data_IF_081686199034
#
_entry.id   IF_081686199034
#
_cell.length_a   1.000
_cell.length_b   1.000
_cell.length_c   1.000
_cell.angle_alpha   90.00
_cell.angle_beta   90.00
_cell.angle_gamma   90.00
#
_symmetry.space_group_name_H-M   'P 1'
#
loop_
_entity.id
_entity.type
_entity.pdbx_description
1 polymer ?
#
# COMPACT_ATOMS: atom_id res chain seq x y z
N UNK A 1 -14.81 -8.47 -21.45
CA UNK A 1 -14.13 -8.55 -22.51
C UNK A 1 -14.73 -10.17 -23.33
N UNK A 2 -14.89 -9.50 -24.48
CA UNK A 2 -14.81 -10.30 -25.75
C UNK A 2 -13.71 -10.46 -26.50
N UNK A 3 -13.78 -11.58 -27.34
CA UNK A 3 -12.86 -12.06 -28.59
C UNK A 3 -13.75 -12.58 -29.89
N UNK A 4 -13.30 -11.82 -30.72
CA UNK A 4 -14.25 -12.23 -31.93
C UNK A 4 -15.65 -11.81 -31.91
N UNK A 5 -16.09 -10.94 -30.81
CA UNK A 5 -17.23 -10.73 -30.58
C UNK A 5 -17.78 -11.12 -29.65
N UNK A 6 -17.49 -12.50 -29.21
CA UNK A 6 -18.12 -13.44 -28.39
C UNK A 6 -17.16 -13.24 -26.41
N UNK A 7 -17.95 -13.46 -25.90
CA UNK A 7 -17.66 -13.28 -24.37
C UNK A 7 -16.49 -14.17 -24.13
N UNK A 8 -15.32 -13.83 -23.88
CA UNK A 8 -14.49 -14.68 -23.11
C UNK A 8 -14.22 -15.00 -21.69
N UNK A 9 -14.51 -16.26 -21.23
CA UNK A 9 -14.94 -17.01 -19.96
C UNK A 9 -13.54 -17.22 -19.68
N UNK A 10 -12.16 -17.63 -20.18
CA UNK A 10 -11.20 -17.40 -19.77
C UNK A 10 -9.85 -16.94 -20.25
N UNK A 11 -9.57 -16.27 -18.79
CA UNK A 11 -8.09 -15.40 -19.47
C UNK A 11 -7.02 -15.60 -20.14
N UNK A 12 -6.46 -17.66 -20.11
CA UNK A 12 -5.69 -18.42 -20.85
C UNK A 12 -6.32 -18.36 -22.04
N UNK A 13 -7.56 -17.85 -22.77
CA UNK A 13 -7.89 -18.20 -23.85
C UNK A 13 -6.96 -17.40 -25.12
N UNK A 14 -6.40 -18.36 -25.89
CA UNK A 14 -5.80 -18.16 -27.54
C UNK A 14 -6.42 -17.34 -28.12
N UNK A 15 -5.76 -16.18 -28.46
CA UNK A 15 -6.27 -15.31 -29.51
C UNK A 15 -5.85 -15.41 -31.04
N UNK A 16 -6.44 -15.65 -32.33
CA UNK A 16 -5.37 -15.84 -33.21
C UNK A 16 -5.34 -13.84 -34.00
N UNK A 17 -4.10 -13.40 -34.11
CA UNK A 17 -3.61 -12.12 -34.73
C UNK A 17 -5.05 -11.51 -35.96
N UNK A 18 -6.42 -12.27 -36.12
CA UNK A 18 -7.17 -11.48 -36.94
C UNK A 18 -8.39 -11.37 -35.73
N UNK A 19 -8.19 -11.96 -34.99
CA UNK A 19 -9.38 -12.08 -33.70
C UNK A 19 -9.88 -10.96 -33.16
N UNK A 20 -10.87 -9.73 -32.62
CA UNK A 20 -10.71 -8.32 -32.19
C UNK A 20 -10.46 -8.78 -30.88
N UNK A 21 -10.16 -8.11 -29.81
CA UNK A 21 -10.13 -8.06 -28.15
C UNK A 21 -10.62 -6.98 -28.11
N UNK A 22 -12.27 -6.84 -27.29
CA UNK A 22 -12.60 -5.69 -26.90
C UNK A 22 -12.67 -5.69 -25.22
N UNK A 23 -12.72 -5.19 -24.60
CA UNK A 23 -12.78 -4.63 -22.77
C UNK A 23 -14.05 -3.69 -23.17
N UNK A 24 -15.15 -4.31 -22.43
CA UNK A 24 -16.64 -3.77 -22.41
C UNK A 24 -16.68 -3.27 -20.62
N UNK A 25 -17.26 -2.05 -20.39
CA UNK A 25 -17.01 -1.40 -19.36
C UNK A 25 -16.37 0.04 -19.31
N UNK A 26 -16.67 0.90 -18.40
CA UNK A 26 -15.61 2.22 -18.30
C UNK A 26 -14.29 1.40 -17.73
N UNK A 27 -13.41 2.39 -18.04
CA UNK A 27 -12.05 2.24 -17.53
C UNK A 27 -11.79 2.24 -15.62
N UNK A 28 -11.19 1.29 -15.62
CA UNK A 28 -10.95 1.77 -14.57
C UNK A 28 -10.87 2.67 -13.62
N UNK A 29 -11.09 3.35 -12.25
CA UNK A 29 -10.47 4.63 -11.58
C UNK A 29 -8.98 4.59 -11.50
N UNK A 30 -8.11 3.61 -11.41
CA UNK A 30 -7.22 3.33 -11.03
C UNK A 30 -6.22 2.50 -11.85
N UNK A 31 -4.84 2.77 -12.33
CA UNK A 31 -4.43 1.69 -13.19
C UNK A 31 -3.92 0.41 -11.88
N UNK A 32 -4.38 0.19 -10.68
CA UNK A 32 -4.50 -0.87 -10.17
C UNK A 32 -5.30 -0.84 -9.08
N UNK A 33 -5.90 -2.14 -8.78
CA UNK A 33 -6.84 -2.40 -7.33
C UNK A 33 -6.38 -1.70 -5.79
N UNK A 34 -4.78 -1.37 -5.90
CA UNK A 34 -4.11 -0.45 -4.75
C UNK A 34 -5.35 0.73 -4.54
N UNK A 35 -5.52 1.27 -5.79
CA UNK A 35 -5.77 2.55 -5.96
C UNK A 35 -7.03 3.08 -4.55
N UNK A 36 -7.95 2.34 -5.07
CA UNK A 36 -9.23 1.77 -4.37
C UNK A 36 -8.87 1.73 -2.79
N UNK A 37 -8.00 0.80 -2.33
CA UNK A 37 -7.29 0.53 -0.86
C UNK A 37 -6.86 2.03 -0.65
N UNK A 38 -6.50 2.72 -1.49
CA UNK A 38 -5.24 4.29 -0.92
C UNK A 38 -6.51 5.05 -0.78
N UNK A 39 -7.76 5.13 -2.00
CA UNK A 39 -8.59 6.43 -1.79
C UNK A 39 -9.40 6.10 -0.45
N UNK A 40 -9.99 4.99 -0.41
CA UNK A 40 -10.55 4.49 1.17
C UNK A 40 -10.17 4.86 2.19
N UNK A 41 -8.72 4.43 2.63
CA UNK A 41 -8.11 5.22 3.42
C UNK A 41 -7.82 6.46 3.88
N UNK A 42 -7.60 7.25 2.77
CA UNK A 42 -6.75 8.84 2.80
C UNK A 42 -8.60 9.21 3.39
N UNK A 43 -9.56 8.70 2.61
CA UNK A 43 -10.69 9.00 3.25
C UNK A 43 -11.29 9.13 4.58
N UNK A 44 -10.82 7.93 5.09
CA UNK A 44 -11.70 7.62 6.31
C UNK A 44 -10.15 8.12 7.52
N UNK A 45 -9.17 8.15 7.01
CA UNK A 45 -8.38 8.87 8.22
C UNK A 45 -8.48 10.77 7.82
N UNK A 46 -9.42 11.16 6.48
CA UNK A 46 -8.92 12.56 6.34
C UNK A 46 -7.95 13.22 5.99
N UNK A 47 -6.90 12.22 5.16
CA UNK A 47 -5.35 12.81 4.92
C UNK A 47 -5.85 13.25 3.79
N UNK A 48 -4.96 14.51 3.60
CA UNK A 48 -5.23 15.48 2.30
C UNK A 48 -3.75 15.21 1.86
N UNK A 49 -4.12 14.95 0.23
CA UNK A 49 -2.51 14.90 -0.65
C UNK A 49 -2.23 15.84 -1.32
N UNK A 50 -3.11 17.05 -1.45
CA UNK A 50 -2.83 18.08 -2.08
C UNK A 50 -1.51 18.70 -2.03
N UNK A 51 -0.74 19.10 -2.99
CA UNK A 51 0.26 19.55 -2.84
C UNK A 51 2.04 18.87 -2.22
N UNK A 52 1.27 17.56 -1.67
CA UNK A 52 2.25 16.78 -0.73
C UNK A 52 3.80 16.04 -1.56
N UNK A 53 4.78 16.00 -0.88
CA UNK A 53 5.40 14.89 -1.78
C UNK A 53 5.45 13.52 -1.40
N UNK A 54 5.35 12.33 -2.04
CA UNK A 54 4.76 11.06 -1.89
C UNK A 54 5.56 10.13 -2.23
N UNK A 55 6.08 9.29 -0.79
CA UNK A 55 7.17 7.93 -1.06
C UNK A 55 5.78 7.19 -1.34
N UNK A 56 5.94 6.52 -2.20
CA UNK A 56 5.36 5.16 -2.83
C UNK A 56 6.18 3.63 -2.49
N UNK A 57 6.64 2.82 -1.32
CA UNK A 57 6.74 2.04 -1.04
C UNK A 57 6.23 0.92 -1.57
N UNK A 58 6.49 -0.22 -2.47
CA UNK A 58 6.10 -1.22 -2.73
C UNK A 58 5.12 -0.84 -4.19
N UNK A 59 5.21 -0.25 -4.71
CA UNK A 59 4.59 0.73 -6.07
C UNK A 59 3.54 -0.10 -7.21
N UNK A 60 4.43 -1.40 -7.09
CA UNK A 60 3.91 -2.43 -8.28
C UNK A 60 3.66 -1.56 -9.58
N UNK A 61 2.19 -2.05 -9.88
CA UNK A 61 1.79 -0.85 -11.21
C UNK A 61 1.85 -0.61 -10.95
N UNK A 62 1.53 0.41 -10.06
CA UNK A 62 1.49 2.26 -9.72
C UNK A 62 -0.13 2.62 -8.90
N UNK A 63 -0.57 1.72 -8.38
CA UNK A 63 -2.58 1.91 -8.15
C UNK A 63 -1.92 2.73 -6.75
N UNK A 64 -1.42 3.26 -5.94
CA UNK A 64 -1.09 4.15 -4.94
C UNK A 64 -0.48 5.68 -5.50
N UNK A 65 0.56 5.23 -6.46
CA UNK A 65 0.90 6.14 -6.99
C UNK A 65 -0.25 7.05 -7.71
N UNK A 66 -0.54 6.66 -8.53
CA UNK A 66 -2.02 7.11 -9.43
C UNK A 66 -3.09 7.65 -8.38
N UNK A 67 -3.49 6.61 -7.39
CA UNK A 67 -4.28 7.23 -6.51
C UNK A 67 -3.56 8.97 -5.78
N UNK A 68 -2.30 9.07 -5.33
CA UNK A 68 -1.91 9.91 -4.54
C UNK A 68 -1.83 10.83 -5.87
N UNK A 69 -1.40 10.55 -7.42
CA UNK A 69 -1.53 11.57 -8.01
C UNK A 69 -2.90 12.61 -8.28
N UNK A 70 -3.92 11.56 -8.71
CA UNK A 70 -5.13 11.94 -8.65
C UNK A 70 -5.77 12.66 -7.61
N UNK A 71 -5.54 12.33 -5.84
CA UNK A 71 -5.86 13.33 -5.08
C UNK A 71 -4.79 14.79 -4.78
N UNK A 72 -4.26 14.97 -5.46
CA UNK A 72 -3.53 16.46 -5.91
C UNK A 72 -1.54 15.95 -5.17
N UNK A 73 -1.25 15.18 -5.61
CA UNK A 73 -0.01 15.16 -5.05
C UNK A 73 0.81 15.80 -5.80
N UNK A 74 2.42 16.55 -5.31
CA UNK A 74 2.76 17.49 -5.94
C UNK A 74 3.88 16.67 -6.77
N UNK A 75 4.33 15.64 -6.20
CA UNK A 75 5.10 14.56 -6.51
C UNK A 75 5.09 13.62 -6.18
N UNK A 76 5.45 12.08 -6.92
CA UNK A 76 5.70 10.58 -6.19
C UNK A 76 6.91 10.19 -6.72
N UNK A 77 7.62 9.96 -5.75
CA UNK A 77 8.84 8.83 -5.57
C UNK A 77 8.21 7.20 -5.16
N UNK A 78 8.36 6.28 -6.40
CA UNK A 78 7.46 5.02 -6.84
C UNK A 78 9.10 3.97 -6.61
N UNK A 79 9.19 3.35 -5.50
CA UNK A 79 9.87 2.23 -5.07
C UNK A 79 9.46 0.95 -5.19
N UNK A 80 9.73 0.18 -5.98
CA UNK A 80 9.84 -1.00 -6.09
C UNK A 80 10.65 -2.37 -6.36
N UNK A 81 10.99 -3.52 -5.51
CA UNK A 81 11.75 -4.30 -6.00
C UNK A 81 12.26 -5.03 -7.45
N UNK A 82 10.73 -5.01 -8.03
CA UNK A 82 9.99 -5.30 -9.17
C UNK A 82 10.67 -4.06 -10.03
N UNK A 83 10.89 -4.75 -11.65
CA UNK A 83 11.43 -3.96 -12.57
C UNK A 83 10.20 -4.38 -13.65
N UNK A 84 9.92 -2.92 -14.57
CA UNK A 84 9.35 -2.52 -15.77
C UNK A 84 7.60 -2.51 -15.41
N UNK A 85 7.12 -2.94 -13.60
CA UNK A 85 5.90 -3.30 -13.35
C UNK A 85 5.12 -2.25 -13.73
N UNK A 86 5.56 -0.60 -13.27
CA UNK A 86 4.85 0.88 -13.24
C UNK A 86 4.11 1.02 -14.74
N UNK A 87 2.96 0.95 -14.58
CA UNK A 87 2.05 1.55 -15.75
C UNK A 87 2.71 2.55 -16.71
N UNK A 88 2.97 2.62 -17.93
CA UNK A 88 3.61 3.59 -18.48
C UNK A 88 2.88 4.85 -18.67
N UNK A 89 1.53 4.99 -17.95
CA UNK A 89 1.73 6.80 -18.07
C UNK A 89 1.95 7.13 -16.76
N UNK A 90 2.04 6.24 -15.86
CA UNK A 90 2.69 6.66 -15.01
C UNK A 90 4.43 7.14 -14.48
N UNK A 91 5.17 5.86 -15.34
CA UNK A 91 6.49 6.13 -15.67
C UNK A 91 7.00 7.33 -16.77
N UNK A 92 5.74 8.14 -17.29
CA UNK A 92 5.75 9.61 -17.86
C UNK A 92 5.51 10.46 -17.23
N UNK A 93 5.04 10.82 -16.39
CA UNK A 93 4.40 11.46 -15.51
C UNK A 93 5.91 12.09 -14.98
N UNK A 94 5.87 13.53 -14.85
CA UNK A 94 6.75 14.39 -15.09
C UNK A 94 7.14 14.45 -13.54
N UNK A 95 5.97 14.14 -12.67
CA UNK A 95 5.72 14.54 -11.29
C UNK A 95 6.23 13.04 -10.30
N UNK A 96 6.25 11.81 -11.16
CA UNK A 96 6.52 9.99 -10.95
C UNK A 96 8.89 10.04 -10.86
N UNK A 97 8.95 9.99 -10.02
CA UNK A 97 10.36 9.28 -9.71
C UNK A 97 10.74 7.92 -9.32
N UNK A 98 10.62 7.54 -10.62
CA UNK A 98 10.74 5.90 -10.78
C UNK A 98 11.74 5.40 -9.77
N UNK A 99 12.05 4.60 -8.48
CA UNK A 99 13.20 3.87 -8.26
C UNK A 99 12.92 2.13 -8.19
N UNK A 100 13.15 1.40 -9.22
CA UNK A 100 12.68 0.23 -9.47
C UNK A 100 13.97 -0.89 -9.23
N UNK A 101 14.14 -2.15 -8.49
CA UNK A 101 14.91 -2.80 -8.34
C UNK A 101 15.44 -2.58 -7.25
N UNK A 102 14.77 -1.45 -6.27
CA UNK A 102 15.31 -0.78 -4.45
C UNK A 102 14.66 -1.58 -3.78
N UNK A 103 15.00 -2.58 -2.64
CA UNK A 103 14.00 -3.06 -1.65
C UNK A 103 13.69 -2.19 -0.85
N UNK A 104 12.41 -1.97 -0.26
CA UNK A 104 11.91 -0.89 1.03
C UNK A 104 12.72 -1.15 2.19
N UNK A 105 13.37 -1.92 2.47
CA UNK A 105 14.50 -2.18 3.68
C UNK A 105 15.91 -1.55 3.57
N UNK A 106 16.07 -1.78 2.42
CA UNK A 106 17.49 -0.62 1.77
C UNK A 106 17.29 0.57 1.33
N UNK A 107 16.33 1.31 2.04
CA UNK A 107 15.98 2.61 1.59
C UNK A 107 16.65 3.30 2.45
N UNK A 108 17.42 4.58 1.65
CA UNK A 108 18.37 5.66 2.55
C UNK A 108 17.54 6.68 1.90
N UNK A 109 17.67 7.90 2.93
CA UNK A 109 17.63 9.22 2.07
C UNK A 109 18.00 9.96 1.58
N UNK A 110 19.18 9.75 1.19
CA UNK A 110 20.39 9.78 0.09
C UNK A 110 19.54 9.99 -1.66
N UNK A 111 18.90 8.53 -1.42
CA UNK A 111 18.11 8.04 -2.81
C UNK A 111 17.01 8.85 -3.06
N UNK A 112 16.68 9.80 -2.07
CA UNK A 112 15.19 10.17 -2.86
C UNK A 112 15.54 11.65 -3.11
N UNK A 113 14.93 12.18 -4.36
CA UNK A 113 15.24 13.57 -4.19
C UNK A 113 14.56 14.24 -3.19
N UNK A 114 13.79 14.20 -2.16
CA UNK A 114 13.65 15.28 -0.93
C UNK A 114 12.88 14.28 0.11
N UNK A 115 13.15 14.29 1.40
CA UNK A 115 12.19 13.76 2.32
C UNK A 115 10.37 13.96 2.19
N UNK A 116 10.00 13.38 2.42
CA UNK A 116 8.36 13.06 1.44
C UNK A 116 7.52 13.61 3.18
N UNK A 117 6.50 13.97 2.24
CA UNK A 117 5.81 14.74 3.40
C UNK A 117 4.56 13.71 3.66
N UNK A 118 4.61 12.64 3.38
CA UNK A 118 3.84 11.15 3.16
C UNK A 118 4.50 10.12 2.96
N UNK A 119 4.42 8.77 3.12
CA UNK A 119 4.22 7.99 2.74
C UNK A 119 3.45 7.12 2.71
N UNK A 120 2.93 6.29 1.47
CA UNK A 120 2.25 4.87 1.37
C UNK A 120 2.74 3.53 1.31
N UNK A 121 2.60 2.40 2.09
CA UNK A 121 3.06 1.30 2.23
C UNK A 121 1.99 0.17 1.64
N UNK A 122 2.29 -0.33 0.85
CA UNK A 122 1.74 -1.87 0.27
C UNK A 122 2.83 -2.70 -0.36
N UNK A 123 3.33 -3.23 0.65
CA UNK A 123 4.35 -4.07 0.22
C UNK A 123 4.17 -5.85 0.64
N UNK A 124 4.30 -6.67 -0.19
CA UNK A 124 4.08 -8.38 0.21
C UNK A 124 5.67 -8.81 0.29
N UNK A 125 5.08 -10.01 0.61
CA UNK A 125 6.10 -11.49 1.37
C UNK A 125 7.40 -10.92 1.98
N UNK A 126 7.37 -9.37 2.90
CA UNK A 126 7.90 -9.13 3.81
C UNK A 126 7.31 -7.90 5.23
N UNK A 127 7.42 -8.36 5.86
CA UNK A 127 6.84 -7.81 7.17
C UNK A 127 7.62 -6.66 7.27
N UNK A 128 6.44 -6.12 7.48
CA UNK A 128 6.31 -4.04 7.85
C UNK A 128 7.41 -4.07 8.75
N UNK A 129 7.50 -4.69 9.92
CA UNK A 129 8.46 -4.26 11.02
C UNK A 129 10.25 -4.48 10.49
N UNK A 130 10.01 -4.60 9.23
CA UNK A 130 11.68 -4.52 8.91
C UNK A 130 11.70 -3.71 8.04
N UNK A 131 10.14 -2.77 7.89
CA UNK A 131 10.79 -1.70 6.28
C UNK A 131 10.22 -0.07 7.24
N UNK A 132 9.40 -0.26 8.46
CA UNK A 132 9.35 1.02 9.14
C UNK A 132 10.72 1.74 9.35
N UNK A 133 11.57 1.72 9.74
CA UNK A 133 12.48 1.98 10.12
C UNK A 133 13.68 3.02 9.16
N UNK A 134 13.57 2.25 7.90
CA UNK A 134 13.71 2.99 6.73
C UNK A 134 13.01 3.73 6.23
N UNK A 135 11.94 3.72 5.99
CA UNK A 135 11.07 4.67 5.46
C UNK A 135 10.54 5.77 6.72
N UNK A 136 10.70 5.70 7.43
CA UNK A 136 10.53 6.62 9.30
C UNK A 136 11.48 8.01 8.97
N UNK A 137 12.96 7.02 8.55
CA UNK A 137 14.39 7.59 7.86
C UNK A 137 14.06 8.71 6.27
N UNK A 138 13.05 8.46 5.91
CA UNK A 138 12.95 9.14 4.26
C UNK A 138 11.70 10.35 4.11
N UNK A 139 10.79 10.35 5.26
CA UNK A 139 9.80 11.46 5.58
C UNK A 139 10.64 12.21 6.26
N UNK A 140 9.81 13.53 6.41
CA UNK A 140 9.88 14.73 6.59
C UNK A 140 9.60 14.16 8.54
N UNK A 141 9.98 15.37 9.55
CA UNK A 141 9.22 14.91 10.98
C UNK A 141 8.18 15.03 11.23
N UNK A 142 7.30 15.71 10.23
CA UNK A 142 5.52 15.78 10.35
C UNK A 142 4.72 15.27 9.13
N UNK A 143 5.68 13.94 8.69
CA UNK A 143 5.38 13.18 8.13
C UNK A 143 4.20 12.44 8.42
N UNK A 144 3.17 11.96 7.62
CA UNK A 144 2.05 10.46 8.09
C UNK A 144 2.55 9.59 7.45
N UNK A 145 2.72 8.70 7.98
CA UNK A 145 2.84 7.13 7.53
C UNK A 145 1.54 6.33 6.95
N UNK A 146 0.94 6.00 5.91
CA UNK A 146 -0.43 5.07 6.05
C UNK A 146 0.49 3.75 5.91
N UNK A 147 0.60 2.73 6.52
CA UNK A 147 1.14 1.25 5.88
C UNK A 147 -0.06 0.79 6.12
N UNK A 148 -0.37 -0.33 4.98
CA UNK A 148 -1.03 -1.91 4.82
C UNK A 148 -0.26 -2.39 5.78
N UNK A 149 -0.85 -2.68 6.92
CA UNK A 149 -0.44 -4.27 7.66
C UNK A 149 -1.44 -5.15 6.53
N UNK A 150 -0.69 -6.19 5.98
CA UNK A 150 -1.03 -7.83 5.83
C UNK A 150 -0.57 -9.11 6.44
N UNK A 151 -1.74 -9.28 7.39
CA UNK A 151 -1.64 -10.20 8.42
C UNK A 151 -0.85 -11.44 8.06
N UNK A 152 -0.59 -12.22 6.68
CA UNK A 152 -0.49 -13.15 6.35
C UNK A 152 1.44 -13.13 5.87
N UNK A 153 1.65 -11.74 5.99
CA UNK A 153 3.03 -11.78 5.96
C UNK A 153 3.77 -11.41 7.26
N UNK A 154 2.84 -11.21 8.29
CA UNK A 154 3.59 -10.73 9.49
C UNK A 154 3.39 -11.53 10.68
N UNK A 155 2.64 -12.68 10.44
CA UNK A 155 2.87 -13.33 11.50
C UNK A 155 3.60 -15.01 10.66
N UNK A 156 4.57 -15.21 11.63
CA UNK A 156 5.47 -16.25 11.14
C UNK A 156 5.38 -16.99 10.54
N UNK A 157 6.61 -17.85 9.51
CA UNK A 157 6.70 -18.77 8.50
C UNK A 157 5.86 -20.18 9.27
N UNK A 158 4.23 -20.51 9.10
CA UNK A 158 3.93 -21.91 9.56
C UNK A 158 2.72 -21.87 10.03
N UNK A 159 2.46 -20.67 10.41
CA UNK A 159 1.25 -19.85 11.08
C UNK A 159 0.04 -20.22 10.06
N UNK A 160 0.27 -19.45 8.82
CA UNK A 160 -0.82 -18.60 8.35
C UNK A 160 -0.87 -20.27 6.85
N UNK A 161 -2.18 -20.75 7.55
CA UNK A 161 -2.70 -21.96 6.52
C UNK A 161 -3.66 -21.76 5.33
N UNK A 162 -2.89 -22.26 4.21
CA UNK A 162 -3.51 -21.49 2.67
C UNK A 162 -3.51 -20.56 2.35
N UNK A 163 -2.41 -19.61 3.44
CA UNK A 163 -2.23 -18.23 2.60
C UNK A 163 -3.15 -17.07 3.25
N UNK A 164 -4.29 -17.45 3.95
CA UNK A 164 -4.90 -16.37 4.72
C UNK A 164 -5.19 -16.55 5.90
N UNK A 165 -5.52 -15.66 6.68
CA UNK A 165 -5.83 -15.28 8.01
C UNK A 165 -7.28 -15.29 8.22
N UNK A 166 -7.61 -15.69 8.73
CA UNK A 166 -9.27 -15.47 9.29
C UNK A 166 -9.80 -15.57 10.57
N UNK A 167 -8.87 -15.63 11.75
CA UNK A 167 -9.26 -15.51 12.97
C UNK A 167 -8.71 -13.65 13.07
N UNK A 168 -10.07 -12.96 14.10
CA UNK A 168 -9.87 -12.02 14.42
C UNK A 168 -8.54 -11.83 15.58
N UNK A 169 -8.00 -12.20 16.38
CA UNK A 169 -6.97 -12.29 17.39
C UNK A 169 -6.05 -12.27 16.87
N UNK A 170 -5.61 -13.43 15.23
CA UNK A 170 -4.30 -13.42 14.93
C UNK A 170 -4.09 -12.48 13.74
N UNK A 171 -5.50 -11.50 13.44
CA UNK A 171 -4.81 -10.30 12.49
C UNK A 171 -4.85 -8.62 13.54
N UNK A 172 -5.29 -9.04 14.53
CA UNK A 172 -5.04 -7.96 15.77
C UNK A 172 -3.31 -8.56 16.47
N UNK A 173 -2.85 -9.46 16.24
CA UNK A 173 -1.41 -10.01 16.64
C UNK A 173 -0.42 -9.85 15.87
N UNK A 174 -0.84 -9.45 14.40
CA UNK A 174 -0.14 -9.16 13.21
C UNK A 174 0.21 -7.65 13.60
N UNK A 175 -1.54 -6.96 13.37
CA UNK A 175 -1.34 -5.29 13.38
C UNK A 175 -0.40 -4.68 14.87
N UNK A 176 -0.63 -5.57 15.73
CA UNK A 176 0.12 -5.25 16.89
C UNK A 176 1.61 -5.30 17.49
N UNK A 177 2.20 -6.20 16.71
CA UNK A 177 3.49 -6.45 16.04
C UNK A 177 4.21 -5.18 15.51
N UNK A 178 2.78 -4.88 14.35
CA UNK A 178 3.68 -3.64 13.45
C UNK A 178 3.32 -2.39 14.15
N UNK A 179 2.82 -1.95 15.00
CA UNK A 179 2.79 -0.58 15.68
C UNK A 179 3.40 -1.02 16.76
N UNK A 180 4.01 -1.76 17.52
CA UNK A 180 5.06 -1.91 18.24
C UNK A 180 6.38 -1.11 18.08
N UNK A 181 6.73 -2.01 16.61
CA UNK A 181 7.74 -1.73 15.64
C UNK A 181 8.11 -0.54 15.43
N UNK A 182 6.74 0.06 15.30
CA UNK A 182 6.87 1.47 14.69
C UNK A 182 6.71 2.50 16.32
N UNK A 183 6.80 2.13 17.40
CA UNK A 183 7.28 2.83 18.48
C UNK A 183 8.84 2.97 18.22
N UNK A 184 9.62 1.99 18.17
CA UNK A 184 10.97 1.33 18.19
C UNK A 184 11.46 2.98 17.54
N UNK A 185 10.90 3.83 16.63
CA UNK A 185 10.96 4.55 15.95
C UNK A 185 10.28 6.09 15.91
N UNK A 186 10.05 5.85 17.26
CA UNK A 186 9.09 7.13 17.84
C UNK A 186 7.88 7.42 16.84
N UNK A 187 7.36 6.24 15.91
CA UNK A 187 6.24 6.36 15.39
C UNK A 187 5.06 6.17 16.45
N UNK A 188 3.86 6.54 16.41
CA UNK A 188 2.65 7.02 17.24
C UNK A 188 1.76 6.41 16.27
N UNK A 189 0.67 5.17 16.63
CA UNK A 189 -0.39 5.13 16.05
C UNK A 189 -1.46 5.93 15.72
N UNK A 190 -2.04 6.10 15.18
CA UNK A 190 -3.44 7.99 15.46
C UNK A 190 -4.22 7.26 14.77
N UNK A 191 -4.36 6.22 14.26
CA UNK A 191 -5.69 5.78 13.64
C UNK A 191 -5.46 4.03 12.84
N UNK A 192 -5.98 3.32 13.12
CA UNK A 192 -7.03 2.67 11.73
C UNK A 192 -7.54 1.92 11.43
N UNK A 193 -7.51 1.06 10.17
CA UNK A 193 -8.92 0.97 9.13
C UNK A 193 -8.93 -0.59 8.81
N UNK A 194 -9.75 -0.96 8.35
CA UNK A 194 -9.83 -2.12 7.88
C UNK A 194 -9.93 -1.47 6.24
N UNK A 195 -9.28 -2.38 5.14
CA UNK A 195 -8.49 -1.60 3.68
C UNK A 195 -10.16 -1.79 3.42
N UNK A 196 -10.57 -1.97 3.53
CA UNK A 196 -12.40 -1.83 2.60
C UNK A 196 -12.45 -2.91 1.35
N UNK A 197 -11.34 -3.51 0.53
CA UNK A 197 -11.11 -4.14 -0.46
C UNK A 197 -9.91 -5.37 -0.16
N UNK A 198 -10.51 -6.66 0.24
CA UNK A 198 -9.85 -7.88 0.52
C UNK A 198 -8.70 -8.01 -0.57
N UNK A 199 -7.60 -8.59 0.04
CA UNK A 199 -6.29 -9.21 -0.88
C UNK A 199 -6.78 -10.11 -1.84
N UNK A 200 -5.76 -10.68 -2.68
CA UNK A 200 -6.05 -11.71 -3.79
C UNK A 200 -6.76 -12.59 -3.49
N UNK A 201 -6.30 -13.16 -1.74
CA UNK A 201 -6.51 -14.59 -1.68
C UNK A 201 -8.29 -14.66 -0.50
N UNK A 202 -8.36 -13.14 -0.23
CA UNK A 202 -9.83 -12.92 0.74
C UNK A 202 -9.13 -12.45 2.11
N UNK A 203 -7.97 -12.00 2.48
CA UNK A 203 -6.99 -11.54 3.29
C UNK A 203 -7.69 -9.74 3.64
N UNK A 204 -8.02 -9.62 5.07
CA UNK A 204 -8.45 -8.61 5.30
C UNK A 204 -7.16 -8.06 5.75
N UNK A 205 -7.27 -6.90 5.20
CA UNK A 205 -5.46 -5.57 5.19
C UNK A 205 -6.17 -4.64 6.53
N UNK A 206 -5.04 -4.04 7.31
CA UNK A 206 -5.69 -3.01 7.77
C UNK A 206 -4.67 -1.82 7.64
N UNK A 207 -5.41 -0.89 7.39
CA UNK A 207 -4.18 0.46 7.34
C UNK A 207 -4.46 0.99 8.60
N UNK A 208 -2.79 1.47 8.90
CA UNK A 208 -2.23 2.24 10.22
C UNK A 208 -1.80 3.64 9.58
N UNK A 209 -1.92 4.35 10.26
CA UNK A 209 -1.61 5.89 10.09
C UNK A 209 -0.83 6.06 11.30
N UNK A 210 0.75 5.62 11.00
CA UNK A 210 1.50 6.74 12.32
C UNK A 210 2.53 7.70 11.72
N UNK A 211 2.38 8.25 13.22
CA UNK A 211 3.26 9.79 13.03
C UNK A 211 4.27 9.79 14.10
N UNK A 212 5.03 10.24 13.74
CA UNK A 212 6.45 10.99 14.82
C UNK A 212 5.42 11.58 16.00
N UNK A 213 6.02 11.82 17.10
CA UNK A 213 5.03 12.10 19.08
C UNK A 213 5.00 11.30 19.94
N UNK A 214 4.57 11.80 20.84
CA UNK A 214 3.84 10.80 22.03
C UNK A 214 3.50 9.45 21.88
N UNK A 215 3.91 8.69 22.13
CA UNK A 215 3.56 7.00 22.23
C UNK A 215 1.71 7.48 22.67
N UNK A 216 0.63 6.51 21.54
CA UNK A 216 -0.56 6.75 22.17
C UNK A 216 -0.64 5.88 23.33
N UNK A 217 -1.34 5.95 23.96
CA UNK A 217 -2.22 5.64 25.36
C UNK A 217 -2.71 3.80 25.17
N UNK A 218 -2.15 3.07 25.55
CA UNK A 218 -2.37 1.69 25.34
C UNK A 218 -3.75 1.30 25.25
N UNK A 219 -4.63 1.64 26.04
CA UNK A 219 -6.23 1.70 25.85
C UNK A 219 -6.47 2.14 24.89
N UNK A 220 -5.92 3.32 24.41
CA UNK A 220 -6.60 3.82 22.93
C UNK A 220 -6.16 2.91 21.60
N UNK A 221 -4.82 2.99 21.69
CA UNK A 221 -3.94 2.33 21.02
C UNK A 221 -4.91 0.75 20.43
N UNK A 222 -5.06 0.07 21.82
CA UNK A 222 -5.57 -1.15 21.72
C UNK A 222 -6.81 -1.35 21.02
N UNK A 223 -8.08 -0.15 21.80
CA UNK A 223 -9.19 0.10 20.65
C UNK A 223 -8.93 0.06 19.53
N UNK A 224 -8.06 1.14 18.91
CA UNK A 224 -7.90 1.78 17.53
C UNK A 224 -7.94 0.13 16.57
N UNK A 225 -6.81 -1.13 16.95
CA UNK A 225 -6.42 -2.14 16.90
C UNK A 225 -7.77 -2.79 16.54
N UNK A 226 -8.31 -3.05 17.75
CA UNK A 226 -9.59 -4.03 17.97
C UNK A 226 -11.01 -3.51 16.76
N UNK A 227 -11.07 -2.33 16.61
CA UNK A 227 -12.15 -1.22 15.47
C UNK A 227 -11.79 -1.92 14.20
N UNK A 228 -10.25 -1.73 14.10
CA UNK A 228 -10.00 -2.19 12.40
C UNK A 228 -9.80 -3.46 12.45
N UNK A 229 -9.52 -4.45 13.08
CA UNK A 229 -10.05 -5.94 12.90
C UNK A 229 -11.30 -6.96 12.91
N UNK A 230 -12.17 -5.96 13.48
CA UNK A 230 -13.54 -6.66 14.16
C UNK A 230 -14.14 -7.60 12.73
#
# INVERSE_FOLDING_TARGET
MTVGGAPATKVSRLVSADESVAVSGPPPRFVGRGGEKLAAALERFGVVLTGKRVLDAGASTGGFTDCALQAGAASVVAVDVGRGQLDWSLRNDERVTTLEGVNARDLDPAMLPYAADLAVVDVSFISLTKLIGPIAACVAPEATILAMVKPQFELGKGRVKGGVVRDASERREAVSGVVAAAAEHDLAVRAATEAGVPGPKGNREVFVRLERGAATAAAERDALIEAAVA
#
